data_IF_239470928636
#
_entry.id   IF_239470928636
#
_cell.length_a   1.000
_cell.length_b   1.000
_cell.length_c   1.000
_cell.angle_alpha   90.00
_cell.angle_beta   90.00
_cell.angle_gamma   90.00
#
_symmetry.space_group_name_H-M   'P 1'
#
loop_
_entity.id
_entity.type
_entity.pdbx_description
1 polymer ?
#
# COMPACT_ATOMS: atom_id res chain seq x y z
N UNK A 1 22.10 -18.53 8.35
CA UNK A 1 20.69 -19.15 8.08
C UNK A 1 20.28 -18.41 6.94
N UNK A 2 20.03 -17.35 7.00
CA UNK A 2 19.16 -16.26 5.71
C UNK A 2 20.42 -16.29 4.76
N UNK A 3 21.54 -16.06 5.34
CA UNK A 3 22.62 -15.60 4.18
C UNK A 3 22.67 -16.80 3.18
N UNK A 4 22.75 -17.83 3.97
CA UNK A 4 22.90 -19.24 3.17
C UNK A 4 21.75 -19.59 2.25
N UNK A 5 21.05 -19.35 2.99
CA UNK A 5 19.15 -19.50 1.80
C UNK A 5 19.37 -18.49 0.96
N UNK A 6 19.61 -17.39 1.01
CA UNK A 6 19.84 -16.29 0.16
C UNK A 6 20.59 -16.73 -0.74
N UNK A 7 21.81 -17.39 -0.83
CA UNK A 7 23.06 -17.42 -1.45
C UNK A 7 22.44 -19.21 -2.05
N UNK A 8 21.65 -19.91 -2.23
CA UNK A 8 21.51 -20.70 -2.68
C UNK A 8 20.11 -20.38 -3.80
N UNK A 9 18.92 -19.35 -3.48
CA UNK A 9 17.99 -19.38 -4.22
C UNK A 9 18.43 -17.68 -4.90
N UNK A 10 18.94 -17.27 -5.07
CA UNK A 10 19.33 -15.46 -5.70
C UNK A 10 19.15 -15.74 -7.15
N UNK A 11 18.84 -17.32 -8.16
CA UNK A 11 19.16 -17.53 -9.39
C UNK A 11 17.19 -16.53 -9.58
N UNK A 12 16.47 -16.65 -8.65
CA UNK A 12 15.18 -16.31 -9.01
C UNK A 12 14.40 -15.38 -8.18
N UNK A 13 15.52 -14.50 -7.89
CA UNK A 13 14.38 -12.98 -7.52
C UNK A 13 13.74 -12.29 -8.42
N UNK A 14 13.92 -12.29 -9.16
CA UNK A 14 13.35 -11.90 -10.44
C UNK A 14 11.41 -12.70 -10.69
N UNK A 15 11.22 -13.37 -10.04
CA UNK A 15 10.10 -14.10 -10.10
C UNK A 15 9.45 -13.28 -8.98
N UNK A 16 9.85 -12.65 -7.81
CA UNK A 16 9.47 -12.23 -6.70
C UNK A 16 9.06 -10.28 -7.09
N UNK A 17 9.96 -10.12 -7.98
CA UNK A 17 9.98 -8.44 -8.36
C UNK A 17 8.42 -7.46 -8.13
N UNK A 18 7.73 -8.50 -8.74
CA UNK A 18 5.99 -7.78 -8.16
C UNK A 18 5.77 -8.05 -7.17
N UNK A 19 5.96 -8.97 -6.05
CA UNK A 19 5.55 -8.93 -5.02
C UNK A 19 6.63 -8.17 -3.93
N UNK A 20 7.64 -7.88 -4.75
CA UNK A 20 8.46 -6.59 -3.46
C UNK A 20 7.99 -5.28 -4.04
N UNK A 21 7.74 -5.09 -5.41
CA UNK A 21 7.24 -3.84 -5.59
C UNK A 21 5.26 -3.75 -5.20
N UNK A 22 4.88 -4.44 -5.05
CA UNK A 22 4.00 -4.53 -3.84
C UNK A 22 3.90 -4.13 -2.43
N UNK A 23 4.41 -4.89 -1.80
CA UNK A 23 5.26 -4.44 -0.49
C UNK A 23 5.54 -3.24 -0.39
N UNK A 24 6.18 -2.71 -0.81
CA UNK A 24 6.97 -0.86 -0.89
C UNK A 24 5.79 -0.30 -1.88
N UNK A 25 5.27 -0.83 -1.98
CA UNK A 25 3.41 0.47 -2.72
C UNK A 25 2.60 0.48 -1.57
N UNK A 26 2.59 -0.68 -0.70
CA UNK A 26 1.52 -1.05 0.08
C UNK A 26 1.79 -0.28 2.31
N UNK A 27 3.09 -0.36 2.33
CA UNK A 27 3.96 -0.27 3.30
C UNK A 27 3.58 1.21 3.62
N UNK A 28 3.15 1.49 4.94
CA UNK A 28 2.59 2.74 5.19
C UNK A 28 4.37 3.74 5.97
N UNK A 29 4.61 4.76 4.95
CA UNK A 29 5.61 5.96 5.45
C UNK A 29 5.73 6.41 6.55
N UNK A 30 6.34 5.81 7.63
CA UNK A 30 6.17 6.72 9.10
C UNK A 30 6.42 8.57 8.96
N UNK A 31 6.88 8.64 7.64
CA UNK A 31 6.57 10.28 8.05
C UNK A 31 5.59 11.29 7.22
N UNK A 32 4.93 10.36 6.52
CA UNK A 32 3.67 10.41 5.75
C UNK A 32 2.43 10.00 6.66
N UNK A 33 2.53 8.88 7.43
CA UNK A 33 1.42 7.96 7.73
C UNK A 33 0.55 7.32 6.48
N UNK A 34 0.97 7.50 5.29
CA UNK A 34 0.48 6.96 4.43
C UNK A 34 1.49 5.97 3.48
N UNK A 35 0.51 5.18 2.97
CA UNK A 35 1.42 4.14 2.06
C UNK A 35 1.51 5.25 0.38
N UNK A 36 2.88 4.67 -0.40
CA UNK A 36 2.95 5.08 -1.62
C UNK A 36 2.14 5.11 -2.67
N UNK A 37 1.14 3.94 -2.62
CA UNK A 37 -0.01 3.65 -3.41
C UNK A 37 -1.25 4.35 -2.73
N UNK A 38 -1.89 4.66 -2.04
CA UNK A 38 -2.62 6.07 -1.60
C UNK A 38 -2.54 7.37 -1.76
N UNK A 39 -0.98 7.51 -2.30
CA UNK A 39 -0.63 9.12 -2.51
C UNK A 39 -0.87 8.91 -3.61
N UNK A 40 -0.80 8.10 -4.72
CA UNK A 40 -0.38 8.17 -5.73
C UNK A 40 -1.69 7.97 -6.67
N UNK A 41 -2.53 7.05 -6.10
CA UNK A 41 -4.12 7.01 -6.46
C UNK A 41 -4.82 7.87 -6.12
N UNK A 42 -4.98 8.82 -4.86
CA UNK A 42 -5.50 9.27 -4.00
C UNK A 42 -7.06 8.64 -3.17
N UNK A 43 -6.70 7.45 -3.24
CA UNK A 43 -7.68 6.59 -2.53
C UNK A 43 -7.46 5.25 -1.73
N UNK A 44 -7.78 5.00 -0.44
CA UNK A 44 -7.30 4.14 0.35
C UNK A 44 -6.89 2.65 -0.90
N UNK A 45 -6.08 2.01 -0.75
CA UNK A 45 -6.09 0.44 -1.38
C UNK A 45 -6.95 -0.06 -0.17
N UNK A 46 -7.95 -1.33 -0.81
CA UNK A 46 -8.62 -2.28 -0.27
C UNK A 46 -7.40 -3.38 -1.16
N UNK A 47 -6.85 -3.95 0.06
CA UNK A 47 -5.47 -4.65 -0.49
C UNK A 47 -6.83 -6.29 -0.32
N UNK A 48 -6.09 -7.16 -1.00
CA UNK A 48 -6.77 -8.43 -0.66
C UNK A 48 -6.53 -8.99 1.08
N UNK A 49 -5.71 -8.62 1.56
CA UNK A 49 -5.22 -8.80 2.89
C UNK A 49 -6.50 -7.68 3.41
N UNK A 50 -6.85 -6.62 2.99
CA UNK A 50 -7.65 -5.67 4.07
C UNK A 50 -9.30 -6.49 3.81
N UNK A 51 -9.53 -7.02 2.59
CA UNK A 51 -11.00 -8.24 2.50
C UNK A 51 -10.63 -9.14 3.26
N UNK A 52 -9.58 -9.90 3.73
CA UNK A 52 -9.66 -11.09 4.45
C UNK A 52 -10.15 -10.22 6.23
N UNK A 53 -9.47 -9.34 6.36
CA UNK A 53 -9.53 -8.58 7.94
C UNK A 53 -11.42 -8.13 7.56
N UNK A 54 -11.63 -7.39 6.75
CA UNK A 54 -13.12 -6.54 6.79
C UNK A 54 -14.06 -7.82 6.29
N UNK A 55 -13.90 -8.97 6.46
CA UNK A 55 -14.86 -10.01 7.02
C UNK A 55 -14.69 -10.12 8.08
N UNK A 56 -13.92 -9.90 8.44
CA UNK A 56 -13.90 -10.45 10.36
C UNK A 56 -14.44 -9.04 11.23
N UNK A 57 -14.36 -7.71 10.76
CA UNK A 57 -14.62 -6.58 11.20
C UNK A 57 -15.98 -5.73 10.36
N UNK A 58 -17.01 -5.56 10.29
CA UNK A 58 -18.31 -5.10 9.30
C UNK A 58 -18.23 -4.10 9.33
N UNK A 59 -16.90 -3.31 8.69
CA UNK A 59 -16.87 -1.57 8.36
C UNK A 59 -16.84 -1.27 7.18
N UNK A 60 -18.19 -1.00 6.78
CA UNK A 60 -18.62 -0.47 5.44
C UNK A 60 -17.33 0.78 5.41
N UNK A 61 -16.93 0.91 4.24
CA UNK A 61 -15.76 1.82 3.26
C UNK A 61 -16.59 3.17 3.51
N UNK A 62 -17.40 4.18 4.49
CA UNK A 62 -18.50 5.02 4.12
C UNK A 62 -17.68 5.92 3.24
N UNK A 63 -18.73 6.29 2.00
CA UNK A 63 -18.66 6.95 0.96
C UNK A 63 -17.46 8.70 1.01
N UNK A 64 -17.92 9.29 2.87
CA UNK A 64 -17.41 10.16 3.50
C UNK A 64 -15.93 10.40 3.11
N UNK A 65 -15.30 8.81 2.95
CA UNK A 65 -14.02 8.82 3.10
C UNK A 65 -13.29 9.01 1.96
N UNK A 66 -14.05 9.00 1.13
CA UNK A 66 -13.53 9.65 0.02
C UNK A 66 -13.31 10.69 -0.64
N UNK A 67 -14.46 11.71 -0.56
CA UNK A 67 -14.39 13.15 -0.41
C UNK A 67 -13.22 13.56 0.43
N UNK A 68 -13.05 13.70 1.47
CA UNK A 68 -11.73 13.85 2.46
C UNK A 68 -10.71 13.96 2.05
N UNK A 69 -10.21 11.91 1.09
CA UNK A 69 -9.12 12.04 0.28
C UNK A 69 -8.93 13.20 -1.04
N UNK A 70 -10.14 13.13 -1.48
CA UNK A 70 -9.74 14.28 -2.88
C UNK A 70 -9.35 15.52 -2.53
N UNK A 71 -10.01 15.91 -1.34
CA UNK A 71 -9.38 17.20 -0.81
C UNK A 71 -8.19 17.49 -0.52
N UNK A 72 -7.71 16.48 0.43
CA UNK A 72 -6.01 16.49 0.38
C UNK A 72 -5.33 16.27 -0.30
N UNK A 73 -5.86 15.75 -1.98
CA UNK A 73 -5.16 15.34 -2.82
C UNK A 73 -5.02 16.63 -3.80
N UNK A 74 -6.22 17.64 -3.81
CA UNK A 74 -6.02 19.24 -4.64
C UNK A 74 -5.19 19.75 -3.29
N UNK A 75 -5.28 19.87 -2.31
CA UNK A 75 -4.64 20.54 -1.68
C UNK A 75 -2.81 20.72 -2.16
N UNK A 76 -2.23 19.44 -2.25
CA UNK A 76 -1.49 18.85 -2.24
C UNK A 76 -0.87 19.49 -4.28
N UNK A 77 -1.12 19.20 -4.53
CA UNK A 77 -1.73 19.72 -6.21
C UNK A 77 -1.16 21.32 -6.31
N UNK A 78 -1.98 22.27 -5.13
CA UNK A 78 -1.11 23.77 -5.25
C UNK A 78 -0.66 24.08 -4.62
N UNK A 79 0.32 23.60 -3.82
CA UNK A 79 1.59 23.81 -3.09
C UNK A 79 2.86 23.67 -3.36
N UNK A 80 2.44 23.83 -5.10
CA UNK A 80 3.58 23.97 -5.89
C UNK A 80 3.22 25.14 -7.22
#
# INVERSE_FOLDING_TARGET
>A
MIANYVNEQHDTWDQFIRDFAYAIRTAVNETMGKTPAELFLVRKLITPFHKLVMVSDGMEFAVKDIERLFEEARRNTKAK
#
